data_IF_539278829138
#
_entry.id   IF_539278829138
#
_cell.length_a   1.000
_cell.length_b   1.000
_cell.length_c   1.000
_cell.angle_alpha   90.00
_cell.angle_beta   90.00
_cell.angle_gamma   90.00
#
_symmetry.space_group_name_H-M   'P 1'
#
loop_
_entity.id
_entity.type
_entity.pdbx_description
1 polymer ?
#
# COMPACT_ATOMS: atom_id res chain seq x y z
N UNK A 1 -15.43 -5.35 -11.01
CA UNK A 1 -14.16 -5.93 -12.23
C UNK A 1 -13.10 -5.11 -11.43
N UNK A 2 -11.84 -5.93 -12.09
CA UNK A 2 -10.39 -5.59 -11.25
C UNK A 2 -9.75 -4.76 -12.13
N UNK A 3 -9.83 -4.54 -13.55
CA UNK A 3 -8.88 -3.69 -14.03
C UNK A 3 -10.25 -2.66 -14.70
N UNK A 4 -8.80 -1.63 -14.64
CA UNK A 4 -9.19 -0.77 -15.22
C UNK A 4 -10.25 -0.15 -16.56
N UNK A 5 -10.98 0.73 -16.72
CA UNK A 5 -11.95 1.52 -17.62
C UNK A 5 -11.61 2.27 -18.19
N UNK A 6 -10.87 2.34 -19.72
CA UNK A 6 -10.77 3.53 -20.29
C UNK A 6 -11.36 4.64 -20.04
N UNK A 7 -11.19 5.76 -19.73
CA UNK A 7 -11.84 6.55 -19.80
C UNK A 7 -13.12 6.87 -21.30
N UNK A 8 -13.90 7.60 -21.27
CA UNK A 8 -14.98 7.75 -21.97
C UNK A 8 -14.58 8.83 -22.93
N UNK A 9 -14.23 10.02 -22.28
CA UNK A 9 -13.33 11.46 -23.16
C UNK A 9 -11.67 10.88 -23.50
N UNK A 10 -11.63 11.02 -24.59
CA UNK A 10 -10.62 10.20 -25.65
C UNK A 10 -9.46 11.36 -25.29
N UNK A 11 -9.79 12.62 -24.88
CA UNK A 11 -8.57 13.30 -24.97
C UNK A 11 -7.97 13.41 -23.48
N UNK A 12 -8.64 13.39 -22.60
CA UNK A 12 -8.32 12.80 -21.09
C UNK A 12 -7.92 11.43 -21.30
N UNK A 13 -8.28 10.39 -21.62
CA UNK A 13 -7.82 9.28 -21.63
C UNK A 13 -6.02 9.47 -22.55
N UNK A 14 -6.28 10.06 -23.27
CA UNK A 14 -5.07 10.42 -24.34
C UNK A 14 -3.64 11.29 -23.45
N UNK A 15 -4.29 12.11 -22.24
CA UNK A 15 -3.19 12.52 -21.57
C UNK A 15 -2.89 11.83 -20.45
N UNK A 16 -3.22 10.43 -20.44
CA UNK A 16 -2.13 9.85 -19.24
C UNK A 16 -0.67 9.15 -20.10
N UNK A 17 -0.81 9.53 -21.94
CA UNK A 17 0.22 9.18 -22.54
C UNK A 17 1.29 10.77 -22.48
N UNK A 18 0.60 11.61 -22.64
CA UNK A 18 1.35 12.76 -22.71
C UNK A 18 1.88 13.14 -21.30
N UNK A 19 1.82 13.19 -20.22
CA UNK A 19 1.95 12.96 -19.04
C UNK A 19 2.93 12.37 -18.28
N UNK A 20 3.19 11.23 -19.19
CA UNK A 20 4.08 9.87 -19.09
C UNK A 20 5.16 10.66 -19.82
N UNK A 21 5.37 10.63 -20.80
CA UNK A 21 6.52 11.53 -21.96
C UNK A 21 6.68 12.99 -21.60
N UNK A 22 6.26 13.82 -20.57
CA UNK A 22 6.78 14.41 -20.06
C UNK A 22 7.60 14.34 -18.86
N UNK A 23 7.04 13.45 -17.87
CA UNK A 23 8.19 12.75 -16.79
C UNK A 23 9.33 12.35 -17.21
N UNK A 24 9.06 11.38 -18.14
CA UNK A 24 10.16 10.77 -18.84
C UNK A 24 11.18 11.38 -19.42
N UNK A 25 10.84 12.85 -19.97
CA UNK A 25 11.57 13.90 -20.41
C UNK A 25 12.89 14.45 -19.44
N UNK A 26 11.96 14.89 -18.13
CA UNK A 26 12.49 15.38 -16.91
C UNK A 26 12.90 14.53 -16.00
N UNK A 27 13.01 13.21 -16.31
CA UNK A 27 13.82 12.38 -15.03
C UNK A 27 13.78 11.10 -16.22
N UNK A 28 15.29 10.81 -17.25
CA UNK A 28 16.00 9.42 -17.42
C UNK A 28 15.66 8.18 -16.84
N UNK A 29 15.92 8.51 -15.72
CA UNK A 29 16.03 7.33 -15.01
C UNK A 29 14.64 6.08 -14.35
N UNK A 30 13.56 6.98 -14.53
CA UNK A 30 12.26 6.39 -14.45
C UNK A 30 11.58 5.39 -15.19
N UNK A 31 11.15 4.48 -14.92
CA UNK A 31 10.89 3.44 -15.22
C UNK A 31 9.39 2.78 -14.86
N UNK A 32 8.79 2.11 -15.87
CA UNK A 32 7.20 1.85 -15.84
C UNK A 32 7.12 0.40 -14.73
N UNK A 33 6.96 0.38 -13.91
CA UNK A 33 6.42 -0.98 -12.69
C UNK A 33 5.32 -1.48 -12.97
N UNK A 34 5.13 -2.64 -13.10
CA UNK A 34 3.70 -3.14 -12.88
C UNK A 34 3.64 -3.30 -11.30
N UNK A 35 2.01 -3.04 -11.01
CA UNK A 35 1.38 -3.21 -9.95
C UNK A 35 0.34 -3.64 -9.42
N UNK A 36 -0.52 -4.40 -8.54
CA UNK A 36 -1.25 -4.48 -8.71
C UNK A 36 -2.63 -3.55 -8.28
N UNK A 37 -3.51 -3.62 -8.84
CA UNK A 37 -4.96 -2.54 -9.38
C UNK A 37 -5.84 -3.41 -8.04
N UNK A 38 -6.20 -2.36 -7.03
CA UNK A 38 -7.64 -2.50 -6.43
C UNK A 38 -8.25 -2.64 -6.78
N UNK A 39 -9.40 -3.42 -6.67
CA UNK A 39 -10.77 -3.30 -7.15
C UNK A 39 -11.87 -3.85 -6.29
N UNK A 40 -11.53 -3.32 -5.19
CA UNK A 40 -12.89 -3.62 -4.37
C UNK A 40 -12.61 -4.60 -3.13
N UNK A 41 -13.44 -5.16 -2.25
CA UNK A 41 -13.57 -6.58 -1.50
C UNK A 41 -14.36 -6.96 -1.16
N UNK A 42 -14.95 -8.55 -0.52
CA UNK A 42 -15.47 -8.81 -0.54
C UNK A 42 -15.70 -9.76 1.08
N UNK A 43 -16.76 -9.21 2.12
CA UNK A 43 -16.13 -9.94 3.32
C UNK A 43 -16.98 -11.70 2.94
N UNK A 44 -16.08 -12.49 3.22
CA UNK A 44 -16.78 -14.21 3.59
C UNK A 44 -16.84 -14.32 4.43
N UNK A 45 -18.00 -15.33 4.64
CA UNK A 45 -18.50 -16.03 6.26
C UNK A 45 -17.42 -17.05 6.26
N UNK A 46 -17.19 -17.51 6.91
CA UNK A 46 -16.72 -19.38 6.80
C UNK A 46 -17.74 -20.29 7.14
N UNK A 47 -18.04 -21.41 6.59
CA UNK A 47 -19.21 -21.70 6.75
C UNK A 47 -18.96 -22.52 8.07
N UNK A 48 -20.20 -22.84 8.79
CA UNK A 48 -20.32 -23.49 10.08
C UNK A 48 -19.78 -22.41 11.05
N UNK A 49 -19.36 -21.38 11.11
CA UNK A 49 -18.96 -19.93 11.65
C UNK A 49 -19.92 -18.81 12.27
N UNK A 50 -20.33 -18.48 13.56
CA UNK A 50 -20.79 -17.29 13.05
C UNK A 50 -19.70 -16.31 13.56
N UNK A 51 -18.46 -16.17 13.84
CA UNK A 51 -17.82 -15.73 14.28
C UNK A 51 -16.75 -15.28 13.45
N UNK A 52 -16.26 -16.32 12.22
CA UNK A 52 -14.73 -16.11 11.41
C UNK A 52 -15.27 -15.86 9.85
N UNK A 53 -14.65 -14.61 9.65
CA UNK A 53 -14.75 -14.06 8.59
C UNK A 53 -13.06 -13.75 7.83
N UNK A 54 -13.51 -13.94 6.39
CA UNK A 54 -12.44 -13.96 5.75
C UNK A 54 -12.49 -12.50 5.17
N UNK A 55 -11.36 -12.18 4.18
CA UNK A 55 -11.41 -10.57 3.53
C UNK A 55 -11.21 -11.55 1.96
N UNK A 56 -11.86 -10.99 1.02
CA UNK A 56 -10.98 -11.47 -0.27
C UNK A 56 -10.96 -10.24 -0.98
N UNK A 57 -9.60 -9.93 -1.25
CA UNK A 57 -9.36 -8.36 -2.10
C UNK A 57 -9.57 -9.31 -3.69
N UNK A 58 -10.49 -8.09 -4.53
CA UNK A 58 -10.28 -7.89 -6.01
C UNK A 58 -9.35 -7.43 -6.19
N UNK A 59 -7.98 -7.76 -7.14
CA UNK A 59 -6.94 -7.82 -7.55
C UNK A 59 -7.01 -7.80 -8.82
N UNK A 60 -6.56 -6.55 -9.68
CA UNK A 60 -6.25 -6.64 -10.95
C UNK A 60 -5.01 -6.20 -11.35
N UNK A 61 -4.06 -5.82 -12.71
CA UNK A 61 -3.21 -5.02 -12.92
C UNK A 61 -3.16 -3.91 -13.03
N UNK A 62 -2.31 -3.30 -12.81
CA UNK A 62 -1.72 -1.90 -13.22
C UNK A 62 -0.80 -1.40 -13.77
N UNK A 63 0.25 -0.10 -13.49
CA UNK A 63 1.30 0.25 -13.83
C UNK A 63 1.88 1.77 -12.97
N UNK A 64 2.82 1.92 -13.22
CA UNK A 64 3.30 3.12 -12.56
C UNK A 64 2.85 4.08 -13.46
N UNK A 65 2.96 4.04 -15.13
CA UNK A 65 2.68 5.04 -16.04
C UNK A 65 1.14 5.42 -15.86
N UNK A 66 0.06 3.96 -15.98
CA UNK A 66 -1.35 4.78 -15.47
C UNK A 66 -1.93 5.29 -14.50
N UNK A 67 -1.03 4.89 -13.08
CA UNK A 67 -0.95 5.45 -11.83
C UNK A 67 -0.82 7.13 -12.13
N UNK A 68 0.91 7.38 -12.70
CA UNK A 68 1.01 8.66 -12.91
C UNK A 68 0.48 9.76 -13.80
N UNK A 69 -0.60 9.30 -15.06
CA UNK A 69 -1.54 9.49 -15.48
C UNK A 69 -2.90 9.63 -15.24
N UNK A 70 -3.33 9.03 -14.12
CA UNK A 70 -4.65 9.04 -13.80
C UNK A 70 -4.31 9.87 -12.14
N UNK A 71 -4.03 8.93 -11.50
CA UNK A 71 -4.26 9.19 -10.07
C UNK A 71 -3.38 10.88 -9.70
N UNK A 72 -2.58 10.66 -10.28
CA UNK A 72 -1.21 11.90 -10.45
C UNK A 72 -1.69 12.96 -11.39
N UNK A 73 -2.57 12.78 -11.88
CA UNK A 73 -2.93 13.78 -12.61
C UNK A 73 -3.09 14.75 -12.16
N UNK A 74 -3.17 16.16 -13.00
CA UNK A 74 -3.50 17.92 -12.24
C UNK A 74 -4.83 17.44 -12.47
N UNK A 75 -5.43 16.69 -12.84
CA UNK A 75 -7.12 16.72 -13.19
C UNK A 75 -7.92 15.57 -12.89
N UNK A 76 -7.12 14.86 -12.08
CA UNK A 76 -7.34 13.39 -11.60
C UNK A 76 -8.94 13.62 -11.19
N UNK A 77 -9.37 14.35 -10.50
CA UNK A 77 -11.05 14.18 -10.09
C UNK A 77 -12.05 14.09 -11.42
N UNK A 78 -11.62 14.33 -12.75
CA UNK A 78 -12.09 14.38 -13.90
C UNK A 78 -12.00 12.58 -14.01
N UNK A 79 -11.42 11.93 -13.77
CA UNK A 79 -11.63 10.52 -13.97
C UNK A 79 -12.42 9.77 -13.09
N UNK A 80 -12.54 10.72 -11.86
CA UNK A 80 -13.82 10.17 -10.98
C UNK A 80 -15.47 9.33 -11.75
N UNK A 81 -15.65 8.87 -11.16
CA UNK A 81 -17.53 8.82 -11.51
C UNK A 81 -18.22 9.26 -10.35
N UNK A 82 -19.21 10.13 -9.88
CA UNK A 82 -20.02 10.35 -9.15
C UNK A 82 -20.69 9.43 -8.43
N UNK A 83 -20.13 8.22 -7.64
CA UNK A 83 -20.89 6.99 -7.02
C UNK A 83 -20.26 6.99 -5.31
N UNK A 84 -21.23 6.53 -4.68
CA UNK A 84 -21.02 5.94 -3.29
C UNK A 84 -19.70 5.12 -3.53
N UNK A 85 -20.27 4.00 -4.65
CA UNK A 85 -19.33 2.65 -4.70
C UNK A 85 -18.02 2.83 -5.04
N UNK A 86 -17.01 2.84 -3.88
CA UNK A 86 -15.71 3.11 -4.70
C UNK A 86 -14.96 2.64 -6.02
N UNK A 87 -15.42 1.10 -6.32
CA UNK A 87 -15.17 0.37 -7.33
C UNK A 87 -15.55 1.40 -8.93
N UNK A 88 -16.74 1.74 -8.63
CA UNK A 88 -17.53 2.51 -10.07
C UNK A 88 -16.79 3.52 -9.74
N UNK A 89 -16.57 4.73 -8.61
CA UNK A 89 -16.31 5.89 -8.26
C UNK A 89 -14.62 6.07 -9.21
N UNK A 90 -13.93 4.76 -8.99
CA UNK A 90 -12.17 5.10 -9.42
C UNK A 90 -12.27 3.94 -10.52
N UNK A 91 -13.33 3.67 -11.14
CA UNK A 91 -12.79 2.47 -12.43
C UNK A 91 -11.99 3.30 -13.82
N UNK A 92 -12.14 4.42 -13.87
CA UNK A 92 -10.83 5.16 -14.35
C UNK A 92 -9.86 5.25 -14.20
N UNK A 93 -9.51 5.03 -13.12
CA UNK A 93 -8.28 5.02 -12.18
C UNK A 93 -7.09 3.64 -12.43
N UNK A 94 -6.13 4.10 -11.66
CA UNK A 94 -5.26 3.15 -11.71
C UNK A 94 -5.07 2.44 -10.49
N UNK A 95 -5.38 3.15 -9.51
CA UNK A 95 -5.49 2.60 -7.88
C UNK A 95 -4.89 1.85 -7.50
N UNK A 96 -2.82 1.98 -7.74
CA UNK A 96 -2.52 1.03 -7.57
C UNK A 96 -2.35 0.85 -5.65
N UNK A 97 -2.37 -0.52 -5.26
CA UNK A 97 -2.49 -1.08 -3.72
C UNK A 97 -0.97 -0.61 -3.33
N UNK A 98 -0.78 0.26 -2.54
CA UNK A 98 0.43 0.50 -1.81
C UNK A 98 0.16 -0.36 -0.54
N UNK A 99 1.34 -0.93 0.45
CA UNK A 99 1.15 -1.54 1.56
C UNK A 99 2.05 -1.00 2.65
N UNK A 100 1.47 -0.78 4.02
CA UNK A 100 2.27 0.09 5.45
C UNK A 100 1.92 -0.83 6.59
N UNK A 101 2.98 -0.71 7.40
CA UNK A 101 3.38 -1.27 8.58
C UNK A 101 3.34 -0.26 9.34
N UNK A 102 2.45 -0.64 10.24
CA UNK A 102 2.65 -0.34 11.68
C UNK A 102 3.49 -0.91 12.60
N UNK A 103 4.51 -1.04 13.12
CA UNK A 103 5.93 -1.95 13.70
C UNK A 103 6.05 -1.31 15.60
N UNK A 104 4.79 -1.90 16.10
CA UNK A 104 5.10 -2.48 17.40
C UNK A 104 6.38 -2.49 18.02
N UNK A 105 7.34 -2.04 18.18
CA UNK A 105 8.47 -2.58 19.48
C UNK A 105 8.43 -2.97 20.33
N UNK A 106 9.76 -3.91 20.86
CA UNK A 106 8.98 -4.56 22.15
C UNK A 106 8.95 -3.95 23.51
N UNK A 107 9.77 -2.60 23.55
CA UNK A 107 9.06 -1.46 24.45
C UNK A 107 7.95 -0.38 24.15
N UNK A 108 6.99 -1.30 23.00
CA UNK A 108 5.30 -0.38 23.12
C UNK A 108 5.67 0.93 22.59
N UNK A 109 7.00 1.21 21.64
CA UNK A 109 6.98 2.40 20.80
C UNK A 109 6.61 1.50 19.24
N UNK A 110 5.76 2.98 18.56
CA UNK A 110 6.07 2.83 16.99
C UNK A 110 6.68 3.17 16.45
N UNK A 111 7.03 2.55 15.15
CA UNK A 111 8.55 3.04 14.01
C UNK A 111 7.87 4.08 13.07
N UNK A 112 8.22 5.14 12.70
CA UNK A 112 7.54 6.04 11.85
C UNK A 112 8.45 6.44 10.98
N UNK A 113 8.69 7.07 9.57
CA UNK A 113 9.46 7.20 9.12
C UNK A 113 9.62 8.74 8.15
N UNK A 114 10.46 9.57 8.04
CA UNK A 114 10.28 10.55 7.32
C UNK A 114 10.97 10.62 5.78
N UNK A 115 9.91 10.89 5.10
CA UNK A 115 10.33 10.29 3.43
C UNK A 115 11.28 11.82 3.35
N UNK A 116 12.19 11.48 2.16
CA UNK A 116 12.95 12.05 1.91
C UNK A 116 12.72 13.04 1.01
N UNK A 117 12.88 14.44 0.97
CA UNK A 117 12.57 15.09 -0.24
C UNK A 117 12.58 15.34 -1.64
N UNK A 118 13.49 14.12 -2.24
CA UNK A 118 13.58 13.68 -3.49
C UNK A 118 12.56 12.93 -3.89
N UNK A 119 12.02 12.54 -3.02
CA UNK A 119 10.53 11.26 -3.68
C UNK A 119 9.43 11.60 -4.32
N UNK A 120 8.94 11.63 -5.12
CA UNK A 120 7.90 11.80 -5.65
C UNK A 120 6.48 12.18 -5.42
N UNK A 121 6.35 11.42 -4.35
CA UNK A 121 5.24 11.35 -3.44
C UNK A 121 5.55 11.93 -2.22
N UNK A 122 4.91 12.81 -1.34
CA UNK A 122 5.11 13.91 0.14
C UNK A 122 6.02 13.65 0.65
N UNK A 123 6.93 14.20 -0.28
CA UNK A 123 8.25 14.88 0.39
C UNK A 123 8.39 15.66 1.64
N UNK A 124 9.15 14.69 2.48
CA UNK A 124 9.46 15.33 3.88
C UNK A 124 8.20 14.82 4.96
N UNK A 125 7.07 14.17 4.55
CA UNK A 125 6.33 13.96 5.45
C UNK A 125 6.53 12.31 6.28
N UNK A 126 5.86 12.68 7.74
CA UNK A 126 6.29 11.13 8.25
C UNK A 126 5.09 10.25 7.62
N UNK A 127 5.47 8.73 7.34
CA UNK A 127 4.79 7.79 6.89
C UNK A 127 5.22 6.66 7.90
N UNK A 128 4.23 5.51 7.86
CA UNK A 128 4.67 4.00 8.09
C UNK A 128 5.57 3.59 6.85
N UNK A 129 6.43 2.56 7.63
CA UNK A 129 7.01 2.19 6.67
C UNK A 129 6.79 1.18 5.98
N UNK A 130 6.92 0.65 4.36
CA UNK A 130 6.64 0.16 3.13
C UNK A 130 5.95 0.81 2.39
N UNK A 131 5.50 0.01 1.17
CA UNK A 131 5.85 0.68 -0.66
C UNK A 131 4.91 -0.18 -1.01
N UNK A 132 5.18 -1.26 -2.17
CA UNK A 132 3.90 -1.94 -3.51
C UNK A 132 4.38 -3.60 -3.29
N UNK A 133 3.42 -4.32 -2.95
CA UNK A 133 3.40 -5.31 -3.67
C UNK A 133 3.95 -5.50 -5.13
N UNK A 134 4.93 -6.21 -5.59
CA UNK A 134 5.13 -6.36 -7.25
C UNK A 134 4.48 -7.65 -7.59
N UNK A 135 3.44 -7.23 -9.00
CA UNK A 135 3.35 -9.11 -9.52
C UNK A 135 4.22 -9.65 -9.85
N UNK A 136 5.58 -9.08 -10.38
CA UNK A 136 6.72 -9.93 -10.35
C UNK A 136 7.53 -11.30 -10.13
N UNK A 137 6.96 -10.89 -8.43
CA UNK A 137 7.49 -11.54 -7.62
C UNK A 137 6.79 -13.13 -7.67
N UNK A 138 5.37 -12.93 -7.89
CA UNK A 138 4.55 -14.04 -8.11
C UNK A 138 4.26 -14.77 -9.88
N UNK A 139 4.91 -14.07 -10.61
CA UNK A 139 4.61 -14.66 -11.84
C UNK A 139 2.98 -14.30 -12.60
N UNK A 140 2.70 -13.32 -11.73
CA UNK A 140 1.06 -12.67 -12.10
C UNK A 140 1.64 -11.62 -13.40
N UNK A 141 2.43 -11.41 -14.06
CA UNK A 141 2.84 -10.54 -14.96
C UNK A 141 2.15 -10.28 -16.19
N UNK A 142 1.56 -11.90 -16.62
CA UNK A 142 0.62 -12.26 -17.65
C UNK A 142 -0.81 -12.75 -17.49
N UNK A 143 -1.30 -12.24 -17.74
CA UNK A 143 -2.95 -13.06 -17.78
C UNK A 143 -2.47 -13.88 -19.23
N UNK A 144 -2.22 -14.75 -19.21
CA UNK A 144 -2.26 -15.97 -20.28
C UNK A 144 -3.41 -16.37 -19.95
N UNK A 145 -4.51 -15.94 -21.34
CA UNK A 145 -6.15 -15.95 -20.95
C UNK A 145 -6.53 -17.96 -21.51
N UNK A 146 -5.68 -18.56 -21.53
CA UNK A 146 -5.91 -20.12 -21.68
C UNK A 146 -5.62 -20.99 -20.87
N UNK A 147 -5.73 -20.85 -19.33
CA UNK A 147 -5.64 -21.98 -19.12
C UNK A 147 -6.21 -21.54 -17.61
N UNK A 148 -7.50 -21.13 -17.33
CA UNK A 148 -8.27 -20.64 -17.12
C UNK A 148 -9.02 -21.61 -15.76
N UNK A 149 -8.93 -22.61 -15.50
CA UNK A 149 -9.82 -23.30 -13.91
C UNK A 149 -9.19 -23.83 -13.17
N UNK A 150 -8.06 -24.69 -13.44
CA UNK A 150 -7.52 -25.38 -12.52
C UNK A 150 -6.14 -24.74 -11.67
N UNK A 151 -5.81 -23.67 -11.50
CA UNK A 151 -4.62 -23.04 -11.47
C UNK A 151 -5.15 -21.61 -10.37
N UNK A 152 -6.85 -21.69 -10.43
CA UNK A 152 -7.15 -20.31 -9.94
C UNK A 152 -6.56 -20.26 -8.23
N UNK A 153 -6.97 -21.23 -7.81
CA UNK A 153 -7.17 -21.25 -6.34
C UNK A 153 -5.27 -20.78 -5.79
N UNK A 154 -4.50 -21.98 -6.46
CA UNK A 154 -3.21 -21.84 -6.44
C UNK A 154 -2.27 -20.53 -6.60
N UNK A 155 -3.13 -19.75 -8.08
CA UNK A 155 -2.52 -18.42 -7.85
C UNK A 155 -3.12 -17.24 -7.04
N UNK A 156 -4.19 -17.51 -6.57
CA UNK A 156 -4.78 -16.28 -5.40
C UNK A 156 -3.79 -16.62 -4.23
N UNK A 157 -3.83 -18.10 -3.53
CA UNK A 157 -2.77 -18.27 -2.34
C UNK A 157 -1.03 -17.52 -2.74
N UNK A 158 -0.49 -17.72 -4.07
CA UNK A 158 0.69 -17.03 -4.37
C UNK A 158 0.29 -15.11 -3.86
N UNK A 159 -0.66 -14.99 -4.76
CA UNK A 159 -0.76 -13.45 -4.56
C UNK A 159 -1.16 -13.11 -3.31
N UNK A 160 -1.59 -14.11 -2.61
CA UNK A 160 -1.79 -13.69 -1.07
C UNK A 160 -1.02 -13.94 -0.33
N UNK A 161 0.00 -14.72 -0.43
CA UNK A 161 1.28 -14.84 0.38
C UNK A 161 2.23 -13.55 -0.23
N UNK A 162 2.17 -12.95 -0.93
CA UNK A 162 2.83 -11.88 -1.56
C UNK A 162 2.34 -10.64 -0.73
N UNK A 163 1.51 -10.28 -0.35
CA UNK A 163 0.87 -9.37 0.43
C UNK A 163 1.23 -9.08 1.40
N UNK A 164 1.45 -10.37 2.30
CA UNK A 164 2.13 -10.49 3.67
C UNK A 164 3.86 -10.39 3.29
N UNK A 165 4.16 -11.16 2.50
CA UNK A 165 5.85 -11.42 2.10
C UNK A 165 6.18 -10.07 1.77
N UNK A 166 5.59 -9.46 1.34
CA UNK A 166 5.93 -7.42 0.57
C UNK A 166 6.27 -6.98 1.92
N UNK A 167 5.11 -6.94 2.78
CA UNK A 167 5.29 -6.16 3.96
C UNK A 167 6.59 -6.05 4.68
N UNK A 168 6.47 -7.48 4.63
CA UNK A 168 7.87 -8.18 5.46
C UNK A 168 9.10 -7.51 4.93
N UNK A 169 9.01 -7.87 3.93
CA UNK A 169 10.44 -7.09 2.81
C UNK A 169 10.90 -5.68 2.97
N UNK A 170 9.54 -4.76 2.93
CA UNK A 170 9.82 -3.29 2.79
C UNK A 170 10.13 -2.95 4.37
N UNK A 171 9.59 -3.49 5.37
CA UNK A 171 10.07 -3.19 6.98
C UNK A 171 11.57 -3.62 6.75
N UNK A 172 11.98 -5.10 6.42
CA UNK A 172 13.64 -5.62 6.54
C UNK A 172 14.47 -4.33 5.72
N UNK A 173 13.69 -3.73 4.76
CA UNK A 173 15.21 -2.89 3.39
C UNK A 173 14.66 -1.44 4.12
N UNK A 174 13.71 -1.00 4.42
CA UNK A 174 13.41 0.75 4.87
C UNK A 174 14.27 0.41 6.26
N UNK A 175 14.01 -0.20 7.22
CA UNK A 175 14.63 -0.02 9.08
C UNK A 175 15.91 -0.89 9.55
N UNK A 176 16.23 -2.02 8.59
CA UNK A 176 17.59 -3.19 8.58
C UNK A 176 17.36 -3.73 9.85
N UNK A 177 16.26 -4.12 10.47
CA UNK A 177 15.53 -5.17 11.06
C UNK A 177 16.05 -6.78 11.02
N UNK A 178 16.45 -7.45 11.63
CA UNK A 178 16.37 -8.64 10.92
C UNK A 178 15.00 -9.17 10.80
N UNK A 179 14.20 -10.25 10.03
CA UNK A 179 12.97 -10.91 9.62
C UNK A 179 12.81 -11.91 10.74
N UNK A 180 13.98 -12.04 11.60
CA UNK A 180 13.46 -13.17 12.48
C UNK A 180 13.09 -12.49 14.01
N UNK A 181 13.19 -11.02 13.65
CA UNK A 181 12.70 -10.63 15.15
C UNK A 181 11.27 -10.14 14.71
N UNK A 182 10.54 -10.37 13.33
CA UNK A 182 9.14 -9.79 13.49
C UNK A 182 8.38 -11.39 13.62
N UNK A 183 7.01 -10.45 13.63
CA UNK A 183 5.92 -11.70 14.04
C UNK A 183 5.21 -11.96 12.67
N UNK A 184 4.57 -12.05 12.15
CA UNK A 184 3.62 -12.45 11.21
C UNK A 184 2.87 -11.25 11.33
N UNK A 185 2.69 -11.01 10.04
CA UNK A 185 1.78 -9.44 9.98
C UNK A 185 0.51 -9.87 10.19
N UNK A 186 -0.17 -9.22 10.91
CA UNK A 186 -1.72 -8.89 10.49
C UNK A 186 -2.33 -8.03 9.80
N UNK A 187 -2.90 -8.43 8.83
CA UNK A 187 -3.84 -7.34 8.21
C UNK A 187 -4.96 -6.96 9.07
N UNK A 188 -4.34 -5.62 8.62
CA UNK A 188 -5.56 -4.83 9.86
C UNK A 188 -6.73 -3.69 8.82
N UNK A 189 -6.78 -3.70 7.88
CA UNK A 189 -7.63 -2.80 6.59
C UNK A 189 -7.09 -2.37 5.54
N UNK A 190 -7.60 -1.71 4.64
CA UNK A 190 -7.34 -0.63 3.58
C UNK A 190 -7.46 0.48 4.19
N UNK A 191 -6.78 1.60 3.69
CA UNK A 191 -7.31 2.93 4.01
C UNK A 191 -6.92 3.17 2.75
N UNK A 192 -7.67 4.17 2.19
CA UNK A 192 -7.55 5.61 0.97
C UNK A 192 -7.68 6.68 1.32
N UNK A 193 -6.77 7.57 0.28
CA UNK A 193 -6.88 8.68 0.74
C UNK A 193 -8.67 9.52 -0.05
N UNK A 194 -8.41 10.56 0.38
CA UNK A 194 -9.70 11.60 -0.62
C UNK A 194 -8.82 12.00 -1.60
N UNK A 195 -7.40 13.00 -1.27
CA UNK A 195 -6.71 13.33 -2.59
C UNK A 195 -5.95 11.64 -3.25
N UNK A 196 -6.33 11.97 -4.80
CA UNK A 196 -5.96 11.12 -5.91
C UNK A 196 -6.15 9.74 -5.49
N UNK A 197 -7.08 9.20 -4.61
CA UNK A 197 -8.11 7.65 -4.39
C UNK A 197 -7.27 6.98 -4.63
N UNK A 198 -5.58 7.02 -4.24
CA UNK A 198 -4.85 5.94 -4.01
C UNK A 198 -4.94 5.29 -2.65
N UNK A 199 -5.39 3.60 -2.86
CA UNK A 199 -5.70 2.82 -2.14
C UNK A 199 -4.52 2.39 -1.02
N UNK A 200 -4.30 1.86 0.05
CA UNK A 200 -3.17 1.31 0.95
C UNK A 200 -3.70 0.34 1.35
N UNK A 201 -2.90 -0.96 1.66
CA UNK A 201 -3.72 -2.38 2.45
C UNK A 201 -2.32 -2.17 4.03
N UNK A 202 -3.00 -1.85 5.08
CA UNK A 202 -2.24 -1.50 6.20
C UNK A 202 -2.24 -3.53 7.34
N UNK A 203 -0.94 -3.16 7.68
CA UNK A 203 -0.75 -4.45 8.71
C UNK A 203 0.28 -4.00 9.84
N UNK A 204 -0.35 -4.52 10.82
CA UNK A 204 0.43 -4.65 12.23
C UNK A 204 1.57 -5.88 12.53
N UNK A 205 2.28 -5.33 12.86
CA UNK A 205 3.91 -6.40 12.89
C UNK A 205 4.41 -5.52 14.85
N UNK A 206 4.51 -7.10 15.25
CA UNK A 206 5.56 -6.74 16.22
C UNK A 206 6.68 -6.91 16.36
N UNK A 207 8.00 -6.37 16.86
CA UNK A 207 9.70 -6.57 17.03
C UNK A 207 9.81 -6.54 18.20
N UNK A 208 10.62 -7.87 18.17
CA UNK A 208 11.00 -7.75 19.64
C UNK A 208 12.14 -7.26 20.24
N UNK A 209 12.41 -6.09 19.45
CA UNK A 209 13.79 -5.45 19.39
C UNK A 209 13.21 -3.60 20.11
N UNK A 210 14.19 -3.28 20.74
CA UNK A 210 13.71 -2.00 21.23
C UNK A 210 13.80 -1.40 20.54
N UNK A 211 13.16 0.01 20.82
CA UNK A 211 13.35 0.95 19.91
C UNK A 211 14.53 1.41 19.79
N UNK A 212 15.02 1.53 20.58
CA UNK A 212 16.90 2.83 20.69
C UNK A 212 17.78 1.41 19.82
N UNK A 213 17.62 0.00 19.93
CA UNK A 213 18.08 -0.51 19.04
C UNK A 213 17.93 -0.37 17.37
N UNK A 214 16.61 -0.26 17.37
CA UNK A 214 15.99 -0.06 16.04
C UNK A 214 16.37 1.11 14.65
N UNK A 215 16.94 1.94 15.89
CA UNK A 215 17.41 3.39 15.12
C UNK A 215 18.69 3.31 14.85
N UNK A 216 19.80 2.36 15.55
CA UNK A 216 20.98 1.79 14.91
C UNK A 216 20.70 0.84 14.28
N UNK A 217 20.51 0.28 13.93
CA UNK A 217 19.83 -0.66 12.79
C UNK A 217 19.41 0.06 11.44
N UNK A 218 18.88 1.08 11.57
CA UNK A 218 18.59 1.85 10.58
C UNK A 218 19.33 2.58 10.15
N UNK A 219 20.56 3.02 10.21
CA UNK A 219 21.92 3.43 9.79
C UNK A 219 22.74 2.28 8.80
N UNK A 220 21.69 0.67 8.65
CA UNK A 220 22.02 -0.56 7.67
C UNK A 220 20.84 -0.27 6.77
N UNK A 221 19.92 -0.19 6.93
CA UNK A 221 18.58 0.06 5.90
C UNK A 221 19.13 0.33 4.24
N UNK A 222 18.70 -0.81 4.01
CA UNK A 222 19.00 -0.79 2.17
C UNK A 222 18.36 0.62 1.49
N UNK A 223 17.27 0.89 1.70
CA UNK A 223 16.86 1.85 0.96
C UNK A 223 16.57 2.80 1.87
N UNK A 224 18.34 3.39 2.63
CA UNK A 224 18.29 4.56 3.53
C UNK A 224 18.18 5.92 2.27
N UNK A 225 18.20 6.16 1.23
CA UNK A 225 17.74 6.91 0.58
C UNK A 225 16.17 7.43 0.13
N UNK A 226 15.48 6.53 0.62
CA UNK A 226 13.66 7.23 0.72
C UNK A 226 13.04 7.56 1.97
N UNK A 227 14.03 7.27 2.85
CA UNK A 227 13.75 7.77 4.61
C UNK A 227 14.81 8.90 4.22
N UNK A 228 14.73 9.88 5.31
CA UNK A 228 15.88 11.09 5.82
C UNK A 228 15.61 10.43 7.39
N UNK A 229 15.18 10.09 8.09
CA UNK A 229 14.80 10.10 9.59
C UNK A 229 13.95 8.99 9.58
N UNK A 230 14.47 8.03 11.07
CA UNK A 230 13.26 7.12 11.70
C UNK A 230 12.91 7.59 13.17
N UNK A 231 11.71 7.67 13.55
CA UNK A 231 11.25 7.65 14.75
C UNK A 231 10.37 6.49 15.50
N UNK A 232 11.05 6.24 16.69
CA UNK A 232 10.19 5.27 17.30
C UNK A 232 9.16 6.43 18.58
N UNK A 233 8.26 6.56 18.64
CA UNK A 233 6.74 7.01 19.20
C UNK A 233 5.83 6.10 19.84
N UNK A 234 5.48 7.00 21.24
CA UNK A 234 4.58 6.56 21.63
C UNK A 234 2.84 6.82 21.06
N UNK A 235 2.01 5.77 21.17
CA UNK A 235 0.75 6.13 20.87
C UNK A 235 0.04 7.97 20.66
N UNK A 236 0.17 8.63 21.95
CA UNK A 236 0.24 10.23 21.83
C UNK A 236 0.65 10.76 20.85
N UNK A 237 2.07 10.70 20.62
CA UNK A 237 3.27 11.06 19.85
C UNK A 237 2.80 11.07 18.34
N UNK A 238 2.31 9.78 18.03
CA UNK A 238 1.74 8.85 16.96
C UNK A 238 0.42 10.10 16.17
N UNK A 239 -0.38 10.23 17.18
CA UNK A 239 -1.26 11.08 17.13
C UNK A 239 -1.24 12.31 16.36
N UNK A 240 -0.33 13.22 17.13
CA UNK A 240 0.12 14.05 16.61
C UNK A 240 0.79 14.47 15.35
N UNK A 241 1.75 13.31 14.93
CA UNK A 241 2.19 13.11 13.79
C UNK A 241 1.24 12.53 12.87
N UNK A 242 0.55 11.29 13.00
CA UNK A 242 -0.82 11.06 12.29
C UNK A 242 -1.45 12.43 11.15
N UNK A 243 -1.43 13.27 12.15
CA UNK A 243 -2.85 14.55 11.50
C UNK A 243 -1.79 15.26 10.51
N UNK A 244 -0.49 14.90 9.52
CA UNK A 244 0.62 15.16 8.98
C UNK A 244 0.74 14.42 7.81
N UNK A 245 0.27 13.26 8.37
CA UNK A 245 0.35 12.29 7.15
C UNK A 245 -0.13 11.88 5.95
N UNK A 246 -0.10 11.80 5.04
CA UNK A 246 -0.71 10.83 3.96
C UNK A 246 -1.47 10.47 4.41
N UNK A 247 -3.17 10.99 3.48
CA UNK A 247 -4.37 10.32 3.83
C UNK A 247 -4.63 8.70 4.29
N UNK A 248 -3.63 8.03 3.22
CA UNK A 248 -4.10 6.83 3.60
C UNK A 248 -2.91 5.90 5.08
N UNK A 249 -2.15 6.89 5.36
CA UNK A 249 -1.41 6.56 6.82
C UNK A 249 -1.90 7.04 7.22
N UNK A 250 -2.90 8.58 7.36
CA UNK A 250 -3.74 8.94 8.67
C UNK A 250 -5.25 7.79 8.76
N UNK A 251 -5.51 7.06 7.84
CA UNK A 251 -6.72 6.00 7.86
C UNK A 251 -5.82 4.57 8.62
N UNK A 252 -4.34 4.69 7.58
CA UNK A 252 -3.78 3.54 8.66
C UNK A 252 -3.52 3.99 10.25
N UNK A 253 -3.63 4.88 10.91
CA UNK A 253 -3.28 5.05 11.89
C UNK A 253 -4.69 4.61 12.71
N UNK A 254 -6.19 5.23 12.30
CA UNK A 254 -7.34 5.37 12.36
C UNK A 254 -7.44 3.42 12.78
N UNK A 255 -7.18 2.64 11.68
CA UNK A 255 -7.66 1.59 11.32
C UNK A 255 -6.97 0.31 12.74
N UNK A 256 -5.42 1.28 13.24
CA UNK A 256 -4.57 0.68 14.19
C UNK A 256 -5.78 1.42 15.51
N UNK A 257 -6.47 1.89 15.56
CA UNK A 257 -6.88 2.26 16.78
C UNK A 257 -8.14 1.56 16.89
N UNK A 258 -8.31 1.31 15.79
CA UNK A 258 -10.19 -0.03 15.67
C UNK A 258 -9.41 -1.31 15.91
N UNK A 259 -8.18 -1.19 15.70
CA UNK A 259 -7.13 -2.93 16.28
C UNK A 259 -7.38 -2.98 17.79
N UNK A 260 -6.55 -2.06 18.01
CA UNK A 260 -6.13 -1.79 19.67
C UNK A 260 -7.54 -1.67 20.38
N UNK A 261 -8.96 -1.45 19.81
CA UNK A 261 -9.92 -1.26 20.64
C UNK A 261 -10.21 -2.50 20.54
N UNK A 262 -10.63 -3.21 19.35
CA UNK A 262 -10.99 -4.85 19.28
C UNK A 262 -10.27 -5.70 20.29
N UNK A 263 -8.88 -5.46 20.35
CA UNK A 263 -8.31 -6.16 21.09
C UNK A 263 -8.47 -5.84 22.82
N UNK A 264 -8.63 -4.71 23.12
CA UNK A 264 -9.29 -4.91 24.65
C UNK A 264 -10.78 -5.46 24.84
N UNK A 265 -11.45 -5.58 24.06
CA UNK A 265 -12.54 -6.54 24.30
C UNK A 265 -12.55 -7.89 24.03
N UNK A 266 -10.92 -8.83 23.87
CA UNK A 266 -11.33 -10.06 23.85
C UNK A 266 -10.39 -10.16 25.62
#
# INVERSE_FOLDING_TARGET
MPYRIAHPDIELENSISEIWDQRVQKNASMFNGKKFRYGGHTLCKRDGSQQDFHVCLHLGLTDYRTFVGTNLNPLWEKFLVPSEDDLIQCQHTSCPLGNGAILETSDKKIVVLQRSYNVGEFPGHVVFPGGHPEPEEVGAASHQMGERLTNSEHNNSKVSQEMFDSIIREVVEEIGVPVTSLSNPLFIGISRRVLNVRPAAFFFIKCNIESKEIQRLYAGAKDGYESTQLYTVSLIELENMASKMPGCHQGGFALYKLMLEAMKNI
#
